data_IF_520490413634
#
_entry.id   IF_520490413634
#
_cell.length_a   1.000
_cell.length_b   1.000
_cell.length_c   1.000
_cell.angle_alpha   90.00
_cell.angle_beta   90.00
_cell.angle_gamma   90.00
#
_symmetry.space_group_name_H-M   'P 1'
#
loop_
_entity.id
_entity.type
_entity.pdbx_description
1 polymer ?
#
# COMPACT_ATOMS: atom_id res chain seq x y z
N UNK A 1 12.32 -5.35 -4.96
CA UNK A 1 12.85 -6.08 -3.77
C UNK A 1 11.91 -5.16 -2.93
N UNK A 2 10.50 -6.08 -2.12
CA UNK A 2 10.11 -5.24 -0.86
C UNK A 2 10.58 -4.79 -0.14
N UNK A 3 11.54 -4.72 0.41
CA UNK A 3 12.50 -3.48 1.09
C UNK A 3 12.34 -2.16 0.26
N UNK A 4 12.28 -1.65 -0.84
CA UNK A 4 12.94 -0.60 -1.58
C UNK A 4 11.28 -0.08 -1.25
N UNK A 5 10.30 -0.55 -2.23
CA UNK A 5 9.17 -0.40 -1.60
C UNK A 5 8.18 0.00 -0.19
N UNK A 6 8.82 -0.08 0.58
CA UNK A 6 8.92 -0.51 2.27
C UNK A 6 9.47 1.30 2.18
N UNK A 7 11.13 1.32 2.00
CA UNK A 7 11.45 2.76 2.00
C UNK A 7 10.76 4.20 1.23
N UNK A 8 10.56 3.44 0.23
CA UNK A 8 9.97 4.77 -0.88
C UNK A 8 8.60 5.15 -0.24
N UNK A 9 7.39 3.71 0.00
CA UNK A 9 6.68 4.88 1.42
C UNK A 9 7.00 5.24 2.10
N UNK A 10 7.86 4.70 3.17
CA UNK A 10 8.07 5.89 4.41
C UNK A 10 8.46 7.05 3.71
N UNK A 11 9.34 7.07 2.81
CA UNK A 11 10.32 8.52 2.26
C UNK A 11 9.62 9.70 1.25
N UNK A 12 8.17 9.04 0.48
CA UNK A 12 7.34 9.18 -0.10
C UNK A 12 6.09 9.70 0.13
N UNK A 13 5.77 9.15 1.07
CA UNK A 13 4.39 8.84 1.41
C UNK A 13 4.11 9.44 2.98
N UNK A 14 4.83 8.57 3.90
CA UNK A 14 4.60 8.78 5.38
C UNK A 14 5.44 10.65 5.63
N UNK A 15 6.82 10.94 5.12
CA UNK A 15 7.11 12.14 5.48
C UNK A 15 6.27 13.16 5.00
N UNK A 16 5.57 12.93 3.42
CA UNK A 16 5.22 14.19 3.15
C UNK A 16 3.54 14.52 3.89
N UNK A 17 2.98 13.08 3.49
CA UNK A 17 1.35 13.35 4.05
C UNK A 17 1.01 12.57 5.47
N UNK A 18 2.16 12.83 6.19
CA UNK A 18 1.75 11.87 7.90
C UNK A 18 1.65 10.20 7.87
N UNK A 19 1.38 10.36 8.80
CA UNK A 19 1.16 8.92 9.24
C UNK A 19 -0.99 8.53 8.79
N UNK A 20 -0.96 7.70 8.50
CA UNK A 20 -2.12 7.08 7.72
C UNK A 20 -2.55 5.85 8.71
N UNK A 21 -4.03 6.19 9.45
CA UNK A 21 -4.40 5.33 10.45
C UNK A 21 -4.93 3.63 9.33
N UNK A 22 -5.22 3.58 8.05
CA UNK A 22 -5.67 2.84 7.28
C UNK A 22 -4.77 2.93 6.24
N UNK A 23 -3.86 1.67 5.63
CA UNK A 23 -3.35 1.76 3.76
C UNK A 23 -4.48 0.77 3.30
N UNK A 24 -5.16 0.75 1.97
CA UNK A 24 -5.59 0.30 1.50
C UNK A 24 -4.32 -0.59 0.34
N UNK A 25 -4.03 -1.34 0.08
CA UNK A 25 -3.48 -1.74 -1.11
C UNK A 25 -3.92 -3.02 -1.93
N UNK A 26 -3.65 -3.20 -3.32
CA UNK A 26 -3.95 -4.42 -4.03
C UNK A 26 -3.24 -5.87 -3.87
N UNK A 27 -3.10 -6.60 -4.24
CA UNK A 27 -2.26 -8.10 -3.63
C UNK A 27 -1.32 -8.13 -4.63
N UNK A 28 -0.97 -7.45 -4.86
CA UNK A 28 0.45 -7.22 -5.32
C UNK A 28 1.56 -7.52 -4.40
N UNK A 29 2.78 -8.52 -5.30
CA UNK A 29 3.45 -9.15 -4.24
C UNK A 29 4.57 -8.48 -3.68
N UNK A 30 4.59 -6.87 -3.78
CA UNK A 30 5.40 -6.02 -3.03
C UNK A 30 4.47 -5.34 -1.65
N UNK A 31 3.43 -5.18 -1.99
CA UNK A 31 2.75 -5.47 -0.87
C UNK A 31 1.85 -6.52 0.06
N UNK A 32 2.20 -7.42 -0.38
CA UNK A 32 2.50 -8.83 0.36
C UNK A 32 2.94 -9.05 1.26
N UNK A 33 4.32 -8.35 0.78
CA UNK A 33 6.28 -8.93 1.92
C UNK A 33 5.75 -8.82 3.19
N UNK A 34 6.01 -9.61 4.06
CA UNK A 34 6.28 -9.32 5.44
C UNK A 34 6.64 -8.21 6.19
N UNK A 35 7.88 -7.63 5.02
CA UNK A 35 8.45 -6.23 5.27
C UNK A 35 7.16 -5.37 5.93
N UNK A 36 6.10 -4.97 4.25
CA UNK A 36 5.34 -3.71 4.63
C UNK A 36 4.23 -4.43 5.67
N UNK A 37 4.27 -5.51 5.72
CA UNK A 37 3.31 -6.27 6.92
C UNK A 37 3.80 -5.42 8.61
N UNK A 38 5.28 -5.93 8.98
CA UNK A 38 5.57 -5.51 9.66
C UNK A 38 5.79 -4.05 9.91
N UNK A 39 6.35 -3.28 8.76
CA UNK A 39 6.41 -1.93 8.88
C UNK A 39 5.13 -1.07 9.23
N UNK A 40 4.11 -1.61 8.73
CA UNK A 40 2.28 -1.01 9.63
C UNK A 40 2.33 -1.56 10.40
N UNK A 41 2.72 -2.23 10.81
CA UNK A 41 2.78 -2.84 12.32
C UNK A 41 3.34 -1.64 13.77
N UNK A 42 4.22 -1.91 13.27
CA UNK A 42 5.30 -1.09 13.92
C UNK A 42 4.93 0.45 13.84
N UNK A 43 4.88 0.90 12.67
CA UNK A 43 4.02 1.97 12.74
C UNK A 43 2.42 2.39 12.94
N UNK A 44 1.42 1.38 13.58
CA UNK A 44 0.39 1.34 14.36
C UNK A 44 -0.74 1.56 12.75
N UNK A 45 -0.28 1.54 11.48
CA UNK A 45 -0.56 1.46 10.59
C UNK A 45 -2.11 0.14 10.14
N UNK A 46 -3.39 0.43 10.06
CA UNK A 46 -4.11 -0.78 9.78
C UNK A 46 -3.90 -0.88 8.28
N UNK A 47 -2.99 -1.86 7.78
CA UNK A 47 -3.06 -2.52 6.30
C UNK A 47 -4.42 -3.47 5.66
N UNK A 48 -5.30 -3.07 5.28
CA UNK A 48 -6.11 -3.75 4.30
C UNK A 48 -6.18 -3.91 2.95
N UNK A 49 -6.51 -5.27 3.14
CA UNK A 49 -6.37 -5.97 1.03
C UNK A 49 -7.32 -4.86 0.74
N UNK A 50 -7.41 -5.07 -1.32
CA UNK A 50 -8.68 -4.95 -1.56
C UNK A 50 -9.22 -6.82 -1.86
N UNK A 51 -9.82 -6.72 -1.57
CA UNK A 51 -10.12 -8.60 -2.03
C UNK A 51 -9.87 -8.95 -3.93
N UNK A 52 -9.52 -9.91 -4.15
CA UNK A 52 -8.62 -10.26 -5.28
C UNK A 52 -10.14 -10.35 -6.52
N UNK A 53 -11.58 -10.11 -6.41
CA UNK A 53 -11.94 -10.29 -7.38
C UNK A 53 -13.20 -8.95 -7.25
N UNK A 54 -12.95 -7.93 -7.57
CA UNK A 54 -14.10 -7.08 -7.72
C UNK A 54 -13.71 -5.95 -9.24
N UNK A 55 -13.58 -6.56 -10.37
CA UNK A 55 -13.69 -5.58 -11.23
C UNK A 55 -14.29 -4.39 -11.68
N UNK A 56 -15.20 -3.65 -10.64
CA UNK A 56 -15.56 -2.97 -10.70
C UNK A 56 -14.97 -1.27 -9.61
N UNK A 57 -14.43 -1.87 -8.97
CA UNK A 57 -14.01 -0.56 -7.60
C UNK A 57 -12.89 -0.09 -7.82
N UNK A 58 -11.69 -0.65 -8.24
CA UNK A 58 -10.34 0.37 -8.76
C UNK A 58 -10.20 1.22 -9.00
N UNK A 59 -10.61 2.72 -8.53
CA UNK A 59 -10.54 3.71 -9.17
C UNK A 59 -9.14 3.87 -9.63
N UNK A 60 -7.75 3.14 -8.38
CA UNK A 60 -6.61 3.24 -9.11
C UNK A 60 -6.17 2.64 -10.41
N UNK A 61 -7.05 1.63 -10.86
CA UNK A 61 -6.79 0.95 -11.91
C UNK A 61 -7.65 1.49 -12.99
N UNK A 62 -8.12 2.50 -12.76
CA UNK A 62 -8.90 3.52 -13.96
C UNK A 62 -7.53 4.58 -13.87
N UNK A 63 -7.67 5.46 -13.22
CA UNK A 63 -6.28 6.25 -12.87
C UNK A 63 -5.08 5.97 -13.41
N UNK A 64 -4.83 4.50 -13.22
CA UNK A 64 -3.34 3.75 -13.46
C UNK A 64 -3.54 3.58 -15.31
N UNK A 65 -4.83 3.64 -16.02
CA UNK A 65 -4.96 3.65 -17.15
C UNK A 65 -4.90 4.79 -17.94
N UNK A 66 -5.24 5.89 -17.20
CA UNK A 66 -5.46 6.98 -18.06
C UNK A 66 -4.07 8.06 -17.91
N UNK A 67 -3.17 7.71 -17.16
CA UNK A 67 -1.47 7.96 -17.48
C UNK A 67 -1.23 7.34 -18.65
#
# INVERSE_FOLDING_TARGET
KATTIAQIFLDEVLCRFGFPVRVISDNGVQFLSNVFTQLCDLLGIHHQRTPLYHPQSNLSERINRTL
#
